data_IF_313771258493
#
_entry.id   IF_313771258493
#
_cell.length_a   1.000
_cell.length_b   1.000
_cell.length_c   1.000
_cell.angle_alpha   90.00
_cell.angle_beta   90.00
_cell.angle_gamma   90.00
#
_symmetry.space_group_name_H-M   'P 1'
#
loop_
_entity.id
_entity.type
_entity.pdbx_description
1 polymer ?
#
# COMPACT_ATOMS: atom_id res chain seq x y z
N UNK A 1 15.42 9.34 22.44
CA UNK A 1 14.80 8.60 23.12
C UNK A 1 14.81 7.34 22.02
N UNK A 2 15.36 6.17 21.31
CA UNK A 2 15.17 5.30 20.37
C UNK A 2 14.32 4.23 20.79
N UNK A 3 13.02 4.48 20.50
CA UNK A 3 11.82 3.46 20.41
C UNK A 3 11.99 2.34 19.70
N UNK A 4 11.82 1.13 20.32
CA UNK A 4 12.06 -0.24 19.54
C UNK A 4 10.53 -0.73 19.10
N UNK A 5 9.83 -0.09 19.10
CA UNK A 5 8.95 0.39 18.21
C UNK A 5 8.66 0.32 16.86
N UNK A 6 9.35 1.39 16.92
CA UNK A 6 9.43 2.30 15.15
C UNK A 6 10.57 1.39 14.62
N UNK A 7 11.18 0.21 14.93
CA UNK A 7 12.40 -0.63 13.85
C UNK A 7 10.99 -1.86 13.74
N UNK A 8 10.33 -2.32 14.27
CA UNK A 8 8.87 -3.35 14.06
C UNK A 8 7.87 -2.76 13.42
N UNK A 9 7.59 -1.50 13.76
CA UNK A 9 6.06 -1.00 13.35
C UNK A 9 5.53 -1.85 11.60
N UNK A 10 7.06 -1.85 10.95
CA UNK A 10 6.36 -2.74 9.91
C UNK A 10 7.39 -3.89 9.53
N UNK A 11 7.16 -5.28 8.60
CA UNK A 11 7.84 -5.80 8.37
C UNK A 11 7.66 -6.79 6.97
N UNK A 12 8.66 -6.88 6.23
CA UNK A 12 8.94 -7.81 4.83
C UNK A 12 9.48 -8.75 5.15
N UNK A 13 8.59 -9.67 4.68
CA UNK A 13 8.82 -11.08 3.87
C UNK A 13 8.96 -10.97 2.43
N UNK A 14 10.20 -12.28 1.88
CA UNK A 14 10.16 -12.46 0.39
C UNK A 14 10.33 -13.89 0.09
N UNK A 15 9.65 -14.25 -0.59
CA UNK A 15 9.40 -15.25 -1.33
C UNK A 15 10.66 -15.30 -2.84
N UNK A 16 10.71 -16.30 -2.91
CA UNK A 16 11.82 -15.87 -3.93
C UNK A 16 11.73 -16.73 -4.87
N UNK A 17 10.74 -17.60 -4.68
CA UNK A 17 10.28 -18.47 -6.12
C UNK A 17 8.58 -18.75 -5.91
N UNK A 18 8.27 -17.56 -5.35
CA UNK A 18 6.70 -17.45 -6.07
C UNK A 18 6.15 -17.86 -7.27
N UNK A 19 5.23 -18.38 -7.22
CA UNK A 19 4.45 -18.33 -8.72
C UNK A 19 2.38 -18.26 -8.00
N UNK A 20 2.07 -17.45 -9.52
CA UNK A 20 0.79 -16.81 -9.29
C UNK A 20 -0.38 -17.36 -11.22
N UNK A 21 -0.96 -17.37 -11.05
CA UNK A 21 -2.24 -17.25 -11.80
C UNK A 21 -2.08 -15.64 -12.84
N UNK A 22 -1.75 -15.04 -13.99
CA UNK A 22 -2.02 -14.05 -14.03
C UNK A 22 -3.70 -13.28 -13.30
N UNK A 23 -4.50 -14.08 -13.51
CA UNK A 23 -5.68 -13.48 -13.29
C UNK A 23 -5.82 -13.54 -11.95
N UNK A 24 -4.61 -13.79 -10.84
CA UNK A 24 -4.69 -13.52 -8.98
C UNK A 24 -4.36 -11.67 -9.23
N UNK A 25 -3.41 -11.12 -10.35
CA UNK A 25 -3.05 -9.84 -10.73
C UNK A 25 -4.24 -8.77 -10.41
N UNK A 26 -4.44 -7.98 -9.20
CA UNK A 26 -5.38 -7.13 -9.22
C UNK A 26 -4.63 -5.28 -9.59
N UNK A 27 -3.40 -5.29 -9.97
CA UNK A 27 -2.83 -3.81 -10.45
C UNK A 27 -1.52 -3.78 -10.31
N UNK A 28 -1.16 -2.56 -11.16
CA UNK A 28 0.25 -2.28 -11.80
C UNK A 28 1.02 -1.19 -10.94
N UNK A 29 2.13 -1.34 -10.78
CA UNK A 29 3.29 -0.24 -10.36
C UNK A 29 3.30 1.00 -11.26
N UNK A 30 3.39 0.47 -12.72
CA UNK A 30 3.95 1.66 -13.73
C UNK A 30 2.50 1.12 -14.86
N UNK A 31 1.99 2.10 -14.77
CA UNK A 31 0.94 2.39 -16.18
C UNK A 31 0.99 3.93 -16.63
N UNK A 32 0.41 3.74 -17.84
CA UNK A 32 -0.06 5.04 -18.18
C UNK A 32 -1.25 5.20 -18.33
N UNK A 33 -2.26 4.77 -17.86
CA UNK A 33 -3.51 5.28 -17.55
C UNK A 33 -3.11 5.24 -15.83
N UNK A 34 -4.13 5.95 -15.45
CA UNK A 34 -4.35 6.22 -13.93
C UNK A 34 -5.10 5.26 -13.62
N UNK A 35 -4.62 4.49 -12.89
CA UNK A 35 -5.41 3.37 -12.14
C UNK A 35 -6.19 3.71 -11.16
N UNK A 36 -6.64 4.87 -11.04
CA UNK A 36 -7.51 5.14 -10.04
C UNK A 36 -8.99 5.37 -10.32
N UNK A 37 -9.04 5.66 -12.06
CA UNK A 37 -10.03 5.94 -12.75
C UNK A 37 -10.76 4.63 -13.11
N UNK A 38 -10.62 3.55 -12.64
CA UNK A 38 -10.99 1.91 -12.69
C UNK A 38 -11.17 0.95 -11.31
N UNK A 39 -12.40 0.24 -11.41
CA UNK A 39 -12.68 -0.49 -10.33
C UNK A 39 -11.32 -1.82 -10.45
N UNK A 40 -11.26 -2.18 -11.89
CA UNK A 40 -10.64 -3.30 -12.33
C UNK A 40 -9.60 -3.27 -13.43
N UNK A 41 -8.75 -4.08 -13.60
CA UNK A 41 -7.99 -4.16 -14.56
C UNK A 41 -8.24 -4.50 -16.25
N UNK A 42 -9.74 -5.11 -16.00
CA UNK A 42 -10.64 -5.20 -16.93
C UNK A 42 -11.31 -4.15 -17.38
N UNK A 43 -11.47 -3.32 -16.68
CA UNK A 43 -12.56 -2.00 -17.11
C UNK A 43 -11.33 -1.20 -17.95
N UNK A 44 -9.99 -1.25 -17.30
CA UNK A 44 -9.00 -0.53 -17.86
C UNK A 44 -8.34 -0.75 -19.34
N UNK A 45 -8.65 -1.99 -19.56
CA UNK A 45 -8.39 -2.23 -20.44
C UNK A 45 -9.90 -2.37 -21.51
N UNK A 46 -10.74 -2.72 -21.13
CA UNK A 46 -11.84 -2.07 -21.98
C UNK A 46 -12.18 -1.55 -22.34
N UNK A 47 -12.08 -0.13 -21.65
CA UNK A 47 -12.02 2.03 -21.88
C UNK A 47 -10.49 2.12 -22.90
N UNK A 48 -9.84 1.46 -22.53
CA UNK A 48 -8.06 2.45 -22.91
C UNK A 48 -7.24 1.42 -23.83
N UNK A 49 -7.59 0.02 -23.98
CA UNK A 49 -6.61 -0.57 -24.62
C UNK A 49 -7.73 -1.95 -25.72
N UNK A 50 -8.94 -1.39 -26.38
CA UNK A 50 -9.94 -2.44 -27.12
C UNK A 50 -9.26 -3.05 -27.90
N UNK A 51 -8.46 -2.62 -29.07
CA UNK A 51 -7.72 -2.99 -29.38
C UNK A 51 -6.90 -3.89 -29.60
N UNK A 52 -6.75 -4.15 -28.12
CA UNK A 52 -5.59 -5.51 -27.49
C UNK A 52 -6.72 -6.96 -27.19
N UNK A 53 -7.87 -6.55 -27.00
CA UNK A 53 -8.97 -6.96 -26.96
C UNK A 53 -9.69 -7.49 -27.51
N UNK A 54 -9.49 -7.56 -29.48
CA UNK A 54 -10.51 -6.91 -30.23
C UNK A 54 -10.96 -8.46 -30.60
N UNK A 55 -10.18 -9.86 -30.18
CA UNK A 55 -10.57 -10.81 -30.04
C UNK A 55 -10.00 -11.46 -28.55
N UNK A 56 -11.53 -12.34 -28.81
CA UNK A 56 -10.82 -13.24 -27.13
C UNK A 56 -10.53 -14.86 -28.31
N UNK A 57 -9.08 -14.65 -28.16
CA UNK A 57 -8.56 -15.90 -28.80
C UNK A 57 -7.04 -16.33 -28.41
N UNK A 58 -6.82 -17.25 -28.34
CA UNK A 58 -5.36 -18.41 -28.08
C UNK A 58 -3.99 -17.02 -28.71
N UNK A 59 -4.10 -16.68 -30.15
CA UNK A 59 -3.79 -16.57 -30.64
C UNK A 59 -3.53 -14.36 -30.30
N UNK A 60 -4.43 -13.62 -29.51
CA UNK A 60 -4.73 -12.71 -29.49
C UNK A 60 -3.88 -12.64 -27.90
N UNK A 61 -4.35 -13.75 -27.33
CA UNK A 61 -3.37 -13.83 -26.01
C UNK A 61 -2.04 -13.96 -26.08
N UNK A 62 -1.18 -14.40 -26.99
CA UNK A 62 -0.10 -14.97 -27.36
C UNK A 62 0.42 -13.85 -27.78
N UNK A 63 -0.23 -12.92 -28.39
CA UNK A 63 0.19 -11.64 -29.22
C UNK A 63 0.41 -10.58 -28.20
N UNK A 64 -0.07 -10.66 -26.63
CA UNK A 64 -0.23 -10.09 -25.81
C UNK A 64 0.91 -10.21 -24.82
N UNK A 65 1.26 -11.76 -24.71
CA UNK A 65 1.95 -12.04 -23.69
C UNK A 65 3.51 -11.95 -24.16
N UNK A 66 3.85 -12.20 -25.43
CA UNK A 66 4.68 -11.60 -26.54
C UNK A 66 5.16 -10.45 -26.14
N UNK A 67 4.78 -9.45 -25.61
CA UNK A 67 4.74 -8.30 -25.26
C UNK A 67 6.45 -7.79 -24.45
N UNK A 68 7.27 -7.48 -24.82
CA UNK A 68 8.82 -7.88 -24.38
C UNK A 68 8.77 -6.89 -23.02
N UNK A 69 7.85 -6.18 -22.68
CA UNK A 69 7.57 -4.91 -21.79
C UNK A 69 7.14 -5.99 -20.18
N UNK A 70 6.69 -7.11 -20.77
CA UNK A 70 6.16 -7.90 -19.86
C UNK A 70 7.47 -8.39 -19.14
N UNK A 71 8.32 -7.82 -18.75
CA UNK A 71 10.04 -8.13 -18.01
C UNK A 71 9.74 -9.36 -17.00
N UNK A 72 8.47 -9.97 -16.21
CA UNK A 72 8.26 -11.09 -15.54
C UNK A 72 8.47 -11.85 -15.96
N UNK A 73 8.28 -12.36 -17.30
CA UNK A 73 8.22 -13.47 -17.96
C UNK A 73 9.62 -13.31 -19.34
N UNK A 74 9.94 -11.86 -19.57
CA UNK A 74 10.75 -11.48 -20.74
C UNK A 74 11.90 -11.36 -20.25
N UNK A 75 12.38 -10.54 -18.66
CA UNK A 75 13.30 -10.39 -18.01
C UNK A 75 13.33 -10.96 -16.62
N UNK A 76 13.98 -11.80 -16.46
CA UNK A 76 13.16 -12.61 -15.07
C UNK A 76 14.34 -11.73 -14.08
N UNK A 77 13.53 -11.17 -12.87
CA UNK A 77 14.19 -10.73 -11.21
C UNK A 77 13.99 -8.89 -12.04
N UNK A 78 13.80 -8.04 -12.99
CA UNK A 78 13.60 -7.23 -13.37
C UNK A 78 11.76 -6.64 -12.62
N UNK A 79 10.73 -7.37 -13.00
CA UNK A 79 9.83 -7.34 -12.10
C UNK A 79 9.74 -8.46 -11.04
N UNK A 80 8.52 -8.08 -9.99
CA UNK A 80 8.23 -8.59 -8.87
C UNK A 80 7.21 -8.09 -8.27
N UNK A 81 6.40 -8.69 -7.38
CA UNK A 81 5.02 -8.87 -6.93
C UNK A 81 5.22 -7.94 -5.62
N UNK A 82 4.26 -7.72 -5.00
CA UNK A 82 4.03 -6.81 -3.78
C UNK A 82 2.57 -7.26 -3.54
N UNK A 83 2.74 -8.20 -2.05
CA UNK A 83 1.47 -7.73 -1.39
C UNK A 83 1.27 -6.92 -0.06
N UNK A 84 0.41 -6.52 0.28
CA UNK A 84 0.77 -6.03 1.49
C UNK A 84 -0.84 -6.42 2.03
N UNK A 85 -0.84 -7.23 3.42
CA UNK A 85 -1.37 -8.00 4.35
C UNK A 85 -2.72 -7.36 4.72
N UNK A 86 -2.62 -5.83 4.83
CA UNK A 86 -4.12 -4.82 4.92
C UNK A 86 -4.58 -4.59 4.13
N UNK A 87 -4.84 -5.22 2.66
CA UNK A 87 -4.94 -4.79 1.45
C UNK A 87 -5.23 -6.08 1.07
N UNK A 88 -4.87 -7.30 0.91
CA UNK A 88 -5.29 -8.36 0.25
C UNK A 88 -4.63 -8.31 -1.10
N UNK A 89 -4.71 -7.44 -1.68
CA UNK A 89 -4.57 -7.42 -2.90
C UNK A 89 -2.87 -7.60 -3.74
N UNK A 90 -3.04 -8.62 -4.74
CA UNK A 90 -1.31 -9.07 -5.29
C UNK A 90 -1.10 -7.75 -6.58
N UNK A 91 -0.19 -6.93 -6.54
CA UNK A 91 0.21 -6.02 -7.61
C UNK A 91 1.61 -6.46 -7.87
N UNK A 92 2.15 -6.35 -9.31
CA UNK A 92 2.99 -6.33 -10.00
C UNK A 92 3.66 -4.96 -10.13
N UNK A 93 4.96 -5.25 -9.75
CA UNK A 93 5.64 -4.22 -9.57
C UNK A 93 6.43 -4.20 -10.46
N UNK A 94 5.90 -3.88 -11.87
CA UNK A 94 6.38 -3.32 -13.15
C UNK A 94 7.10 -2.55 -13.25
N UNK A 95 7.38 -2.41 -14.50
CA UNK A 95 8.06 -0.68 -15.30
C UNK A 95 7.55 -0.81 -16.80
N UNK A 96 7.04 -1.40 -16.92
CA UNK A 96 6.49 -1.89 -18.36
C UNK A 96 5.57 -2.62 -18.86
N UNK A 97 4.71 -2.64 -20.00
CA UNK A 97 4.25 -3.60 -20.26
C UNK A 97 2.60 -3.66 -19.74
N UNK A 98 1.69 -2.80 -18.69
CA UNK A 98 1.04 -3.62 -17.65
C UNK A 98 -0.64 -3.64 -18.51
N UNK A 99 -0.75 -2.42 -19.67
CA UNK A 99 -2.02 -2.70 -20.70
C UNK A 99 -1.83 -4.22 -21.30
N UNK A 100 -0.75 -4.57 -21.89
CA UNK A 100 -0.79 -5.98 -22.19
C UNK A 100 -0.89 -7.26 -21.70
N UNK A 101 -0.09 -6.95 -20.47
CA UNK A 101 -0.84 -7.59 -19.14
C UNK A 101 -1.92 -8.05 -18.69
N UNK A 102 -2.74 -6.61 -18.44
CA UNK A 102 -3.88 -6.63 -18.31
C UNK A 102 -5.31 -7.14 -19.39
N UNK A 103 -4.28 -7.37 -20.76
CA UNK A 103 -5.36 -7.64 -21.68
C UNK A 103 -4.75 -9.39 -21.72
N UNK A 104 -3.81 -9.74 -21.61
CA UNK A 104 -3.31 -11.48 -21.54
C UNK A 104 -4.39 -11.93 -20.83
N UNK A 105 -4.38 -10.98 -19.34
CA UNK A 105 -5.06 -11.21 -17.72
C UNK A 105 -6.80 -11.58 -18.29
N UNK A 106 -7.35 -10.42 -19.12
CA UNK A 106 -8.80 -10.28 -19.66
C UNK A 106 -9.05 -11.33 -20.63
N UNK A 107 -8.16 -11.71 -21.60
CA UNK A 107 -8.38 -13.07 -22.56
C UNK A 107 -8.07 -14.39 -22.00
N UNK A 108 -7.11 -14.39 -21.07
CA UNK A 108 -7.16 -15.91 -20.08
C UNK A 108 -7.92 -16.19 -19.30
N UNK A 109 -8.79 -15.55 -18.95
CA UNK A 109 -10.02 -15.22 -18.42
C UNK A 109 -11.22 -15.99 -18.83
N UNK A 110 -11.68 -15.42 -19.82
CA UNK A 110 -12.54 -15.85 -20.74
C UNK A 110 -12.44 -17.25 -21.74
N UNK A 111 -11.10 -17.77 -21.85
CA UNK A 111 -10.68 -18.88 -22.70
C UNK A 111 -10.34 -19.54 -21.48
N UNK A 112 -10.51 -19.23 -19.94
CA UNK A 112 -10.55 -20.64 -19.01
C UNK A 112 -9.10 -20.90 -19.44
N UNK A 113 -8.20 -20.15 -19.72
CA UNK A 113 -6.51 -20.31 -19.63
C UNK A 113 -5.84 -19.82 -18.64
N UNK A 114 -4.94 -20.85 -18.26
CA UNK A 114 -4.18 -20.52 -17.01
C UNK A 114 -2.44 -20.09 -18.18
N UNK A 115 -2.31 -18.90 -17.47
CA UNK A 115 -1.07 -18.04 -17.89
C UNK A 115 -0.14 -18.16 -16.25
N UNK A 116 0.51 -18.83 -15.69
CA UNK A 116 1.51 -18.80 -14.34
C UNK A 116 2.56 -17.79 -14.58
N UNK A 117 2.84 -16.76 -13.52
CA UNK A 117 3.82 -16.15 -13.89
C UNK A 117 4.76 -16.70 -12.70
N UNK A 118 5.99 -16.29 -12.41
CA UNK A 118 7.25 -16.16 -11.66
C UNK A 118 7.91 -15.64 -11.36
N UNK A 119 8.48 -14.98 -10.01
CA UNK A 119 8.86 -14.01 -9.49
C UNK A 119 9.41 -13.55 -7.88
N UNK A 120 9.84 -13.22 -7.82
CA UNK A 120 10.24 -12.42 -6.00
C UNK A 120 8.52 -11.88 -5.71
N UNK A 121 8.26 -12.24 -4.27
CA UNK A 121 7.01 -11.77 -3.56
C UNK A 121 7.59 -11.49 -2.66
N UNK A 122 7.37 -10.35 -2.39
CA UNK A 122 7.67 -9.34 -1.15
C UNK A 122 6.07 -8.93 -0.81
N UNK A 123 6.21 -9.48 0.63
CA UNK A 123 4.95 -9.46 1.40
C UNK A 123 4.87 -8.24 2.61
N UNK A 124 4.21 -7.66 2.69
CA UNK A 124 4.16 -6.31 4.02
C UNK A 124 3.31 -6.49 5.07
N UNK A 125 3.47 -6.40 6.17
CA UNK A 125 2.48 -6.55 7.56
C UNK A 125 2.79 -5.41 7.98
N UNK A 126 2.22 -5.36 9.31
CA UNK A 126 2.32 -4.40 10.67
C UNK A 126 2.30 -5.18 11.76
N UNK A 127 3.06 -4.57 12.65
CA UNK A 127 3.22 -5.13 13.63
C UNK A 127 2.06 -4.83 15.12
N UNK A 128 0.76 -5.88 15.36
CA UNK A 128 -0.09 -5.14 16.12
C UNK A 128 0.44 -4.73 17.39
N UNK A 129 1.26 -5.43 17.99
CA UNK A 129 1.95 -5.33 18.70
C UNK A 129 2.95 -3.72 19.42
N UNK A 130 3.29 -3.56 18.13
CA UNK A 130 3.98 -2.79 18.38
C UNK A 130 3.41 -1.04 17.99
N UNK A 131 2.20 -1.20 17.49
CA UNK A 131 0.94 -0.54 17.54
C UNK A 131 0.37 -0.18 18.68
N UNK A 132 0.25 -1.15 19.44
CA UNK A 132 -0.63 -1.14 20.46
C UNK A 132 0.40 -0.42 21.30
N UNK A 133 1.32 -0.88 21.95
CA UNK A 133 2.49 -0.04 22.59
C UNK A 133 2.49 1.13 22.40
N UNK A 134 2.82 1.80 20.79
CA UNK A 134 2.90 3.48 20.39
C UNK A 134 1.42 3.86 21.52
N UNK A 135 0.06 3.01 20.87
CA UNK A 135 -1.17 3.91 20.99
C UNK A 135 -2.08 4.18 22.41
N UNK A 136 -0.64 3.21 23.31
CA UNK A 136 -1.03 3.06 24.91
C UNK A 136 -0.19 4.33 25.39
N UNK A 137 1.14 4.43 24.79
CA UNK A 137 1.96 5.06 25.39
C UNK A 137 1.88 7.06 24.72
N UNK A 138 0.87 6.69 23.46
CA UNK A 138 0.93 8.37 22.51
C UNK A 138 -0.79 8.38 22.42
N UNK A 139 -0.72 10.06 21.69
CA UNK A 139 -1.94 9.76 20.67
C UNK A 139 -1.19 10.21 19.45
N UNK A 140 -1.45 10.08 18.48
CA UNK A 140 -0.44 10.25 17.30
C UNK A 140 -2.20 10.40 15.82
N UNK A 141 -1.09 11.81 15.89
CA UNK A 141 -2.55 12.54 14.64
C UNK A 141 -1.22 12.91 13.45
N UNK A 142 -1.99 12.89 12.11
CA UNK A 142 -1.57 13.54 10.63
C UNK A 142 -1.45 15.11 10.40
N UNK A 143 -0.61 15.99 10.58
CA UNK A 143 -0.57 17.15 10.21
C UNK A 143 -0.02 17.59 9.31
N UNK A 144 -0.30 18.52 8.41
CA UNK A 144 0.19 19.51 7.51
C UNK A 144 2.09 19.36 8.22
N UNK A 145 3.07 18.99 6.79
CA UNK A 145 4.43 19.35 6.78
C UNK A 145 4.74 20.90 6.26
N UNK A 146 4.00 21.56 6.14
CA UNK A 146 4.06 22.90 5.10
C UNK A 146 4.98 23.35 6.59
N UNK A 147 5.91 24.61 6.15
CA UNK A 147 6.93 25.02 7.11
C UNK A 147 6.40 26.40 8.05
N UNK A 148 5.51 27.11 7.60
CA UNK A 148 4.82 28.06 8.34
C UNK A 148 3.79 27.05 9.03
N UNK A 149 3.24 26.12 9.04
CA UNK A 149 2.22 25.42 9.75
C UNK A 149 3.00 24.78 10.90
N UNK A 150 4.34 23.87 10.24
CA UNK A 150 5.17 23.52 11.55
C UNK A 150 6.02 24.82 12.82
N UNK A 151 6.55 25.71 12.11
CA UNK A 151 6.61 26.80 12.81
C UNK A 151 5.76 27.10 13.69
N UNK A 152 4.37 27.17 13.19
CA UNK A 152 3.22 27.95 14.32
C UNK A 152 2.87 26.64 15.13
N UNK A 153 3.00 25.95 14.66
CA UNK A 153 2.41 24.40 15.99
C UNK A 153 3.49 24.56 16.91
N UNK A 154 5.21 24.18 16.15
CA UNK A 154 5.84 24.21 17.35
C UNK A 154 5.78 25.29 18.26
N UNK A 155 5.69 26.69 17.80
CA UNK A 155 5.25 27.74 18.65
C UNK A 155 4.34 27.79 19.61
N UNK A 156 3.54 27.35 19.40
CA UNK A 156 2.29 26.79 20.22
C UNK A 156 2.37 25.84 21.08
N UNK A 157 3.55 24.60 20.61
CA UNK A 157 3.66 23.88 21.84
C UNK A 157 4.37 23.94 22.75
N UNK A 158 5.16 24.76 22.48
CA UNK A 158 6.52 25.35 23.64
C UNK A 158 5.97 26.37 24.44
N UNK A 159 5.24 27.72 23.81
CA UNK A 159 4.25 28.52 24.52
C UNK A 159 3.66 27.86 25.32
N UNK A 160 2.75 26.84 25.15
CA UNK A 160 1.56 25.77 26.05
C UNK A 160 2.80 25.36 26.85
N UNK A 161 3.61 24.99 26.61
CA UNK A 161 4.94 23.71 27.38
C UNK A 161 4.47 22.66 27.39
N UNK A 162 3.91 21.95 26.39
CA UNK A 162 3.39 20.93 26.11
C UNK A 162 4.70 19.32 25.30
N UNK A 163 4.61 18.55 26.02
CA UNK A 163 5.73 17.73 25.47
C UNK A 163 5.45 17.19 24.25
N UNK A 164 5.51 17.34 22.87
CA UNK A 164 5.39 16.24 21.66
C UNK A 164 6.56 15.56 21.11
N UNK A 165 6.60 14.53 20.68
CA UNK A 165 7.27 14.27 18.83
C UNK A 165 6.67 14.19 17.85
N UNK A 166 7.75 14.13 16.70
CA UNK A 166 7.49 13.80 15.73
C UNK A 166 8.08 12.94 14.73
N UNK A 167 7.23 12.28 13.86
CA UNK A 167 8.10 11.56 12.48
C UNK A 167 7.65 12.14 10.99
N UNK A 168 8.55 12.37 10.07
CA UNK A 168 8.11 12.19 8.36
C UNK A 168 7.26 10.89 8.38
N UNK A 169 6.59 11.29 7.73
CA UNK A 169 5.70 10.62 6.59
C UNK A 169 6.38 9.81 5.55
N UNK A 170 6.03 8.70 5.29
CA UNK A 170 6.66 8.22 3.96
C UNK A 170 5.71 8.33 2.71
N UNK A 171 6.54 8.45 2.09
CA UNK A 171 5.75 8.69 0.39
C UNK A 171 4.34 7.87 0.44
N UNK A 172 3.55 8.33 -0.45
CA UNK A 172 2.95 9.83 -0.75
C UNK A 172 3.12 10.70 0.12
N UNK A 173 3.01 10.40 1.25
CA UNK A 173 2.14 11.36 1.79
C UNK A 173 3.85 12.27 2.78
N UNK A 174 4.57 12.54 1.88
CA UNK A 174 5.55 13.75 2.06
C UNK A 174 5.84 14.85 2.70
N UNK A 175 4.30 15.25 2.12
CA UNK A 175 3.57 16.58 2.32
C UNK A 175 2.96 16.56 4.08
N UNK A 176 2.91 15.70 4.61
CA UNK A 176 2.32 14.60 6.24
C UNK A 176 3.35 14.75 7.43
N UNK A 177 2.81 14.99 8.41
CA UNK A 177 3.89 14.94 9.57
C UNK A 177 3.19 14.01 11.01
N UNK A 178 3.46 13.15 10.89
CA UNK A 178 3.20 12.47 12.14
C UNK A 178 3.84 13.08 13.48
N UNK A 179 2.51 13.72 14.17
CA UNK A 179 2.49 14.21 16.00
C UNK A 179 2.67 12.88 16.69
N UNK A 180 3.18 12.78 17.79
CA UNK A 180 2.81 12.12 18.92
C UNK A 180 3.08 12.95 20.34
N UNK A 181 1.73 12.58 20.83
CA UNK A 181 1.32 13.27 21.98
C UNK A 181 2.00 12.76 23.41
N UNK A 182 2.49 12.28 24.40
CA UNK A 182 2.56 11.69 25.64
C UNK A 182 1.14 11.24 26.17
N UNK A 183 0.98 10.80 26.74
CA UNK A 183 -0.80 10.17 27.35
C UNK A 183 -0.27 10.34 29.25
N UNK A 184 0.95 10.36 29.10
CA UNK A 184 1.28 10.14 30.75
C UNK A 184 1.58 12.05 31.18
N UNK A 185 1.05 12.98 30.06
CA UNK A 185 1.41 14.46 30.29
C UNK A 185 0.18 14.98 29.85
N UNK A 186 -0.45 16.00 31.52
CA UNK A 186 -1.73 16.60 30.86
C UNK A 186 -1.99 17.17 29.98
N UNK A 187 -0.80 18.53 29.56
CA UNK A 187 -0.82 19.49 28.66
C UNK A 187 -0.80 18.83 27.13
N UNK A 188 -0.05 17.63 27.14
CA UNK A 188 0.11 17.35 25.78
C UNK A 188 -1.15 16.42 25.32
N UNK A 189 -2.28 15.69 26.37
CA UNK A 189 -3.57 15.30 26.32
C UNK A 189 -4.65 16.19 26.45
N UNK A 190 -4.32 18.00 27.02
CA UNK A 190 -4.91 19.45 26.19
C UNK A 190 -4.59 19.18 24.97
N UNK A 191 -3.84 19.34 24.50
CA UNK A 191 -3.41 19.58 22.65
C UNK A 191 -4.18 18.23 22.03
N UNK A 192 -4.30 16.69 22.35
CA UNK A 192 -4.52 15.91 22.23
C UNK A 192 -6.34 15.94 22.24
N UNK A 193 -7.12 16.44 22.89
CA UNK A 193 -8.20 16.63 22.90
C UNK A 193 -8.99 17.79 21.87
N UNK A 194 -7.59 19.16 22.01
CA UNK A 194 -7.88 20.25 20.82
C UNK A 194 -8.32 19.77 19.34
N UNK A 195 -7.06 18.78 19.10
CA UNK A 195 -6.91 18.40 17.67
C UNK A 195 -7.83 17.06 17.49
N UNK A 196 -8.31 16.38 18.29
CA UNK A 196 -9.95 15.47 17.98
C UNK A 196 -11.22 16.56 18.02
N UNK A 197 -10.99 17.62 18.55
CA UNK A 197 -12.38 18.69 18.05
C UNK A 197 -12.34 19.13 16.90
N UNK A 198 -11.10 19.80 16.95
CA UNK A 198 -10.65 19.88 15.19
C UNK A 198 -10.97 18.65 14.14
N UNK A 199 -11.19 17.91 14.45
CA UNK A 199 -11.07 16.33 13.70
C UNK A 199 -10.15 16.45 12.73
N UNK A 200 -8.55 16.36 13.25
CA UNK A 200 -7.18 16.08 13.05
C UNK A 200 -7.29 14.40 12.82
N UNK A 201 -6.60 13.94 11.43
CA UNK A 201 -6.38 12.50 10.98
C UNK A 201 -5.80 11.92 12.23
N UNK A 202 -6.52 10.79 13.10
CA UNK A 202 -5.90 10.17 14.07
C UNK A 202 -5.02 8.83 13.65
N UNK A 203 -4.09 9.12 13.67
CA UNK A 203 -2.71 7.75 12.95
C UNK A 203 -2.93 6.80 13.72
N UNK A 204 -3.12 7.02 15.21
CA UNK A 204 -2.81 5.54 16.02
C UNK A 204 -4.43 4.94 15.59
N UNK A 205 -5.64 5.02 15.32
CA UNK A 205 -6.83 4.74 14.95
C UNK A 205 -6.65 3.94 13.47
N UNK A 206 -6.09 4.96 12.49
CA UNK A 206 -5.94 4.26 11.27
C UNK A 206 -4.89 3.58 11.48
N UNK A 207 -3.31 3.26 12.03
CA UNK A 207 -2.86 1.43 12.06
C UNK A 207 -3.48 0.54 12.41
N UNK A 208 -4.25 1.22 14.06
CA UNK A 208 -5.01 -0.28 14.39
C UNK A 208 -5.81 -0.41 13.69
N UNK A 209 -6.64 -0.07 12.63
CA UNK A 209 -7.98 -0.38 11.68
C UNK A 209 -6.98 -1.42 10.28
N UNK A 210 -5.86 -0.77 9.84
CA UNK A 210 -4.52 -1.51 9.23
C UNK A 210 -4.42 -2.67 9.86
N UNK A 211 -3.80 -2.63 10.92
CA UNK A 211 -3.57 -4.33 11.83
C UNK A 211 -4.88 -5.17 11.71
N UNK A 212 -5.96 -4.45 11.97
CA UNK A 212 -7.13 -5.28 12.40
C UNK A 212 -7.37 -5.99 10.95
N UNK A 213 -7.62 -5.02 9.87
CA UNK A 213 -7.70 -5.61 8.67
C UNK A 213 -6.47 -7.32 7.97
N UNK A 214 -5.40 -6.69 8.35
CA UNK A 214 -4.66 -8.04 8.20
C UNK A 214 -4.60 -9.02 8.59
N UNK A 215 -5.08 -9.36 9.50
CA UNK A 215 -5.72 -10.66 10.42
C UNK A 215 -6.91 -11.32 10.32
N UNK A 216 -7.92 -10.26 9.23
CA UNK A 216 -8.80 -11.00 8.33
C UNK A 216 -8.64 -11.52 7.13
N UNK A 217 -7.47 -10.79 6.26
CA UNK A 217 -7.04 -11.19 5.30
C UNK A 217 -6.31 -12.69 5.58
N UNK A 218 -5.48 -12.64 6.29
CA UNK A 218 -4.79 -14.33 6.80
C UNK A 218 -5.25 -15.12 6.77
N UNK A 219 -6.82 -14.71 7.81
CA UNK A 219 -7.53 -16.19 8.12
C UNK A 219 -8.36 -16.35 6.93
N UNK A 220 -8.67 -16.01 5.81
CA UNK A 220 -8.81 -15.61 4.59
C UNK A 220 -8.05 -17.20 3.71
N UNK A 221 -6.90 -16.46 3.74
CA UNK A 221 -5.86 -17.05 2.87
C UNK A 221 -5.64 -18.57 3.62
N UNK A 222 -6.33 -18.73 4.91
CA UNK A 222 -5.78 -20.24 5.67
C UNK A 222 -7.23 -21.12 5.37
N UNK A 223 -8.26 -20.66 4.61
CA UNK A 223 -9.54 -21.74 4.60
C UNK A 223 -9.85 -22.40 3.01
N UNK A 224 -9.17 -20.97 2.13
CA UNK A 224 -9.02 -21.71 1.01
C UNK A 224 -7.46 -22.93 0.36
#
# INVERSE_FOLDING_TARGET
MVRPEYTRLGRCEVDTQWTCDISELHGFSASKSDLRDFATTDQMVEKNSREMISEISLKKLDENLAHREIRIIHSPGSDYFTRYRWDGRLWLMNSGGSHHTAAAKYIAARLGCQVPLSGKLYTYSLDPRAIASLCNDYRMFVISNDSEFQNAFSQAMRSFNATWLWHSMPRPYTDARAILLPRNESRSMHVAKALDTAGIADLGAHLTNLATRQDSFVMRQRIA
#
